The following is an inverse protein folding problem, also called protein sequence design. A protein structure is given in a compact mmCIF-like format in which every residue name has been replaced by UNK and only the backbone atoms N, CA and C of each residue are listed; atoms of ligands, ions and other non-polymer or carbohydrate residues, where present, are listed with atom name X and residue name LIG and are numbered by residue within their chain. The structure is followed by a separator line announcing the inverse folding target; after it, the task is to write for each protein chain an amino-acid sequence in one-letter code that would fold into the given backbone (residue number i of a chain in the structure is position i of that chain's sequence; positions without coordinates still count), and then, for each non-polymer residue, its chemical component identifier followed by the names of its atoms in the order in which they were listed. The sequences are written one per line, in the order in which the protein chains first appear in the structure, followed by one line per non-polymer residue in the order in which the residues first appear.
data_IF_822575105597
#
_entry.id   IF_822575105597
#
_cell.length_a   1.000
_cell.length_b   1.000
_cell.length_c   1.000
_cell.angle_alpha   90.00
_cell.angle_beta   90.00
_cell.angle_gamma   90.00
#
_symmetry.space_group_name_H-M   'P 1'
#
loop_
_entity.id
_entity.type
_entity.pdbx_description
1 polymer ?
#
# COMPACT_ATOMS: atom_id res chain seq x y z
N UNK A 1 -2.62 -9.10 11.52
CA UNK A 1 -2.79 -8.92 9.78
C UNK A 1 -2.57 -7.37 9.49
N UNK A 2 -1.16 -7.33 8.60
CA UNK A 2 -1.01 -5.85 8.06
C UNK A 2 -1.00 -5.57 6.22
N UNK A 3 -2.25 -5.10 6.16
CA UNK A 3 -2.28 -4.67 4.94
C UNK A 3 -2.17 -3.04 4.29
N UNK A 4 -1.09 -2.25 5.35
CA UNK A 4 -1.58 -0.93 5.32
C UNK A 4 0.08 -0.52 5.09
N UNK A 5 0.75 -0.43 5.76
CA UNK A 5 2.49 -0.28 5.09
C UNK A 5 3.45 -1.04 5.77
N UNK A 6 4.35 -1.44 5.11
CA UNK A 6 5.49 -2.59 5.32
C UNK A 6 6.10 -1.64 6.46
N UNK A 7 6.35 -0.21 7.29
CA UNK A 7 7.26 0.11 7.77
C UNK A 7 6.18 0.13 9.74
N UNK A 8 5.07 -0.71 9.72
CA UNK A 8 3.91 -0.41 10.84
C UNK A 8 4.55 -1.06 12.24
N UNK A 9 5.73 -2.51 11.20
CA UNK A 9 5.74 -3.48 12.26
C UNK A 9 7.18 -3.83 12.23
N UNK A 10 7.81 -4.09 13.33
CA UNK A 10 9.04 -4.94 13.49
C UNK A 10 8.54 -6.47 12.80
N UNK A 11 9.09 -6.63 11.67
CA UNK A 11 9.08 -8.08 11.14
C UNK A 11 9.94 -9.31 11.95
N UNK A 12 11.11 -8.97 12.32
CA UNK A 12 11.72 -10.22 12.92
C UNK A 12 10.98 -10.09 14.48
N UNK A 13 10.17 -9.01 14.75
CA UNK A 13 9.70 -9.56 16.32
C UNK A 13 8.41 -10.13 15.69
N UNK A 14 7.78 -10.34 15.24
CA UNK A 14 6.74 -10.88 14.63
C UNK A 14 7.13 -12.15 14.38
N UNK A 15 7.92 -12.60 13.89
CA UNK A 15 8.77 -13.98 13.60
C UNK A 15 8.69 -14.60 14.97
N UNK A 16 9.92 -13.54 15.78
CA UNK A 16 10.25 -14.47 17.02
C UNK A 16 9.10 -14.46 17.91
N UNK A 17 8.04 -14.32 17.88
CA UNK A 17 6.85 -13.83 18.39
C UNK A 17 5.92 -15.05 17.88
N UNK A 18 6.06 -15.46 16.56
CA UNK A 18 5.09 -16.85 16.02
C UNK A 18 6.30 -17.98 16.53
N UNK A 19 7.64 -17.84 16.66
CA UNK A 19 8.80 -19.09 16.28
C UNK A 19 8.46 -19.19 18.34
N UNK A 20 7.90 -18.60 19.26
CA UNK A 20 7.69 -18.76 20.62
C UNK A 20 6.19 -19.08 20.93
N UNK A 21 5.42 -19.26 19.88
CA UNK A 21 3.99 -19.87 19.82
C UNK A 21 3.41 -18.64 20.38
N UNK A 22 4.23 -17.73 20.66
CA UNK A 22 3.07 -15.97 21.23
C UNK A 22 1.91 -15.65 20.40
N UNK A 23 2.32 -15.87 19.18
CA UNK A 23 1.24 -15.65 18.20
C UNK A 23 0.92 -17.07 17.66
N UNK A 24 -0.25 -16.66 17.12
CA UNK A 24 -1.25 -18.32 16.54
C UNK A 24 -0.86 -17.82 14.60
N UNK A 25 -0.36 -16.71 14.45
CA UNK A 25 0.01 -16.61 12.71
C UNK A 25 0.09 -15.30 13.01
N UNK A 26 0.07 -15.09 11.64
CA UNK A 26 0.27 -13.55 10.71
C UNK A 26 -0.39 -13.17 9.09
N UNK A 27 -0.36 -12.38 8.84
CA UNK A 27 -0.58 -12.23 7.54
C UNK A 27 -0.50 -10.65 7.16
N UNK A 28 0.39 -10.85 6.04
CA UNK A 28 0.90 -9.44 5.16
C UNK A 28 0.65 -9.39 3.73
N UNK A 29 0.31 -8.58 3.69
CA UNK A 29 0.68 -7.99 2.18
C UNK A 29 1.51 -7.08 1.66
N UNK A 30 2.21 -6.41 2.79
CA UNK A 30 2.95 -5.68 2.71
C UNK A 30 4.57 -5.35 3.58
N UNK A 31 4.91 -5.23 2.98
CA UNK A 31 7.08 -5.55 3.70
C UNK A 31 7.41 -3.98 3.49
N UNK A 32 8.71 -4.04 4.57
CA UNK A 32 9.95 -2.85 4.85
C UNK A 32 10.73 -2.81 3.43
N UNK A 33 10.89 -3.66 2.95
CA UNK A 33 11.39 -3.40 1.45
C UNK A 33 10.67 -4.61 0.20
N UNK A 34 9.99 -4.38 -0.86
CA UNK A 34 9.46 -4.96 -2.06
C UNK A 34 10.91 -4.76 -3.02
N UNK A 35 10.58 -5.98 -3.44
CA UNK A 35 10.41 -7.25 -3.38
C UNK A 35 10.82 -7.95 -2.06
N UNK A 36 10.31 -8.98 -1.50
CA UNK A 36 11.09 -9.57 -0.44
C UNK A 36 11.96 -10.00 -0.68
N UNK A 37 13.36 -9.94 0.06
CA UNK A 37 14.51 -10.19 -0.16
C UNK A 37 14.40 -11.93 -0.01
N UNK A 38 15.30 -12.94 -1.08
CA UNK A 38 15.49 -14.30 -0.54
C UNK A 38 15.52 -15.10 0.25
N UNK A 39 16.20 -14.04 0.75
CA UNK A 39 17.20 -14.62 2.25
C UNK A 39 15.88 -13.79 3.56
N UNK A 40 15.12 -13.61 3.44
CA UNK A 40 13.97 -13.42 4.20
C UNK A 40 13.69 -14.00 5.17
N UNK A 41 13.70 -14.20 6.58
CA UNK A 41 13.19 -14.84 7.65
C UNK A 41 11.58 -14.83 7.44
N UNK A 42 10.49 -13.95 7.05
CA UNK A 42 9.58 -13.80 6.67
C UNK A 42 9.52 -14.87 5.84
N UNK A 43 9.68 -15.95 4.72
CA UNK A 43 9.77 -16.35 3.70
C UNK A 43 9.97 -18.09 4.65
N UNK A 44 10.50 -18.29 5.35
CA UNK A 44 10.88 -19.62 6.13
C UNK A 44 10.13 -19.39 7.44
N UNK A 45 9.61 -18.65 8.49
CA UNK A 45 8.95 -18.50 9.68
C UNK A 45 7.22 -19.35 9.71
N UNK A 46 7.22 -20.22 10.26
CA UNK A 46 5.98 -20.87 9.99
C UNK A 46 4.38 -19.83 10.80
N UNK A 47 3.18 -20.34 10.01
CA UNK A 47 2.48 -19.52 10.34
C UNK A 47 2.03 -18.23 9.58
N UNK A 48 2.82 -17.85 8.29
CA UNK A 48 2.73 -16.65 7.97
C UNK A 48 1.84 -16.80 6.92
N UNK A 49 0.92 -16.42 6.41
CA UNK A 49 0.07 -15.76 4.66
C UNK A 49 0.61 -14.87 4.45
N UNK A 50 1.62 -14.60 3.16
CA UNK A 50 1.67 -13.63 2.54
C UNK A 50 1.08 -13.12 0.83
N UNK A 51 0.98 -11.88 0.83
CA UNK A 51 0.67 -11.53 -0.88
C UNK A 51 1.48 -10.89 -0.94
N UNK A 52 1.22 -10.80 -2.36
CA UNK A 52 2.56 -9.50 -3.21
C UNK A 52 1.66 -8.07 -3.16
N UNK A 53 1.62 -7.12 -1.91
CA UNK A 53 1.33 -5.95 -2.20
C UNK A 53 0.62 -5.96 -2.90
N UNK A 54 -0.85 -6.93 -3.24
CA UNK A 54 -1.76 -7.10 -4.03
C UNK A 54 -3.38 -6.89 -3.26
N UNK A 55 -3.13 -6.42 -2.29
CA UNK A 55 -4.74 -6.29 -1.25
C UNK A 55 -5.57 -5.56 -1.97
N UNK A 56 -4.83 -4.03 -3.16
CA UNK A 56 -6.10 -3.31 -3.60
C UNK A 56 -5.86 -3.30 -5.35
N UNK A 57 -5.12 -4.77 -5.47
CA UNK A 57 -5.21 -5.05 -6.80
C UNK A 57 -6.09 -5.65 -7.67
N UNK A 58 -7.45 -5.45 -7.56
CA UNK A 58 -8.58 -6.03 -8.20
C UNK A 58 -8.61 -5.23 -9.55
N UNK A 59 -9.89 -5.72 -10.77
CA UNK A 59 -9.85 -4.73 -11.92
C UNK A 59 -11.11 -4.00 -11.86
N UNK A 60 -11.82 -3.91 -10.82
CA UNK A 60 -12.49 -3.14 -10.59
C UNK A 60 -12.14 -1.21 -9.95
N UNK A 61 -11.04 -1.82 -8.90
CA UNK A 61 -10.49 -0.91 -8.38
C UNK A 61 -9.33 -0.30 -9.52
N UNK A 62 -8.37 -0.91 -10.16
CA UNK A 62 -7.59 -0.57 -11.80
C UNK A 62 -8.85 0.32 -12.35
N UNK A 63 -9.73 0.24 -12.95
CA UNK A 63 -10.51 0.65 -13.61
C UNK A 63 -11.07 2.30 -13.00
N UNK A 64 -11.56 2.35 -11.84
CA UNK A 64 -12.03 3.00 -11.25
C UNK A 64 -10.84 4.35 -11.06
N UNK A 65 -9.36 3.71 -10.67
CA UNK A 65 -8.21 4.54 -10.53
C UNK A 65 -7.75 5.20 -11.41
N UNK A 66 -7.98 4.07 -12.95
CA UNK A 66 -7.63 5.05 -14.43
C UNK A 66 -8.76 6.57 -14.57
N UNK A 67 -10.02 5.80 -14.04
CA UNK A 67 -11.52 7.15 -14.37
C UNK A 67 -10.94 7.87 -13.46
N UNK A 68 -10.42 8.02 -12.11
CA UNK A 68 -10.50 9.06 -11.14
C UNK A 68 -9.12 10.11 -12.04
N UNK A 69 -7.93 9.33 -12.40
CA UNK A 69 -6.95 9.99 -12.96
C UNK A 69 -6.91 10.74 -13.96
N UNK A 70 -7.68 9.93 -15.09
CA UNK A 70 -7.70 10.91 -16.06
C UNK A 70 -9.13 11.92 -15.58
N UNK A 71 -9.99 12.06 -15.28
CA UNK A 71 -10.81 12.80 -14.88
C UNK A 71 -10.05 14.36 -14.30
N UNK A 72 -9.55 13.78 -13.21
CA UNK A 72 -8.26 14.38 -12.52
C UNK A 72 -7.50 15.49 -13.49
N UNK A 73 -6.34 14.78 -14.33
CA UNK A 73 -5.92 15.72 -15.29
C UNK A 73 -6.57 16.70 -16.53
N UNK A 74 -7.98 15.79 -16.39
CA UNK A 74 -9.04 16.57 -17.43
C UNK A 74 -9.17 18.14 -16.62
N UNK A 75 -9.42 17.94 -15.87
CA UNK A 75 -9.78 19.07 -14.63
C UNK A 75 -8.82 19.83 -14.97
N UNK A 76 -7.36 19.50 -14.58
CA UNK A 76 -5.90 20.35 -14.60
C UNK A 76 -6.02 21.16 -15.84
N UNK A 77 -5.71 20.28 -16.93
CA UNK A 77 -5.85 21.10 -17.94
C UNK A 77 -6.86 22.04 -18.62
N UNK A 78 -8.03 22.11 -17.72
CA UNK A 78 -8.90 23.40 -18.06
C UNK A 78 -8.99 24.21 -17.34
N UNK A 79 -8.11 24.67 -16.50
CA UNK A 79 -8.02 25.23 -15.24
C UNK A 79 -8.86 25.03 -14.08
N UNK A 80 -10.04 23.78 -14.26
CA UNK A 80 -10.82 23.29 -13.29
C UNK A 80 -9.96 23.21 -11.74
N UNK A 81 -10.63 23.22 -11.18
CA UNK A 81 -10.30 22.68 -9.23
C UNK A 81 -10.45 21.08 -9.28
N UNK A 82 -9.32 20.50 -8.75
CA UNK A 82 -8.78 19.31 -8.51
C UNK A 82 -10.06 18.73 -7.74
N UNK A 83 -10.75 17.38 -8.19
CA UNK A 83 -11.67 16.97 -7.06
C UNK A 83 -11.03 15.91 -5.98
N UNK A 84 -10.07 15.71 -5.96
CA UNK A 84 -8.99 14.70 -5.25
C UNK A 84 -7.67 15.32 -4.65
N UNK A 85 -7.74 16.50 -4.78
CA UNK A 85 -6.59 17.23 -4.55
C UNK A 85 -5.61 17.17 -3.24
N UNK A 86 -4.88 16.22 -2.92
CA UNK A 86 -4.10 15.87 -1.79
C UNK A 86 -3.10 16.77 -0.86
N UNK A 87 -2.89 18.40 -1.68
CA UNK A 87 -2.36 19.04 -1.63
C UNK A 87 -2.59 20.36 -1.47
N UNK A 88 -3.99 20.71 -1.41
CA UNK A 88 -4.06 22.01 -1.87
C UNK A 88 -3.79 23.19 -1.72
N UNK A 89 -2.92 23.77 -0.78
CA UNK A 89 -1.91 24.61 -0.67
C UNK A 89 -1.05 24.70 -1.74
N UNK A 90 -0.38 24.05 -2.66
CA UNK A 90 0.30 24.27 -3.91
C UNK A 90 -0.92 24.54 -4.87
N UNK A 91 -1.96 24.70 -4.85
CA UNK A 91 -2.85 24.76 -6.22
C UNK A 91 -2.65 26.63 -6.63
N UNK A 92 -1.78 26.67 -7.30
CA UNK A 92 -1.82 28.25 -7.87
C UNK A 92 -3.10 28.63 -8.45
N UNK A 93 -3.71 30.22 -8.10
CA UNK A 93 -4.90 30.32 -8.81
C UNK A 93 -4.12 30.58 -9.83
N UNK A 94 -5.18 29.76 -11.35
CA UNK A 94 -4.63 30.33 -12.57
C UNK A 94 -5.41 30.83 -13.18
N UNK A 95 -5.90 31.48 -12.29
CA UNK A 95 -7.12 32.44 -13.53
C UNK A 95 -6.08 33.72 -13.94
N UNK A 96 -5.46 33.91 -13.74
CA UNK A 96 -3.84 34.86 -14.54
C UNK A 96 -4.02 34.63 -15.82
#
# INVERSE_FOLDING_TARGET
MNCARGALLDYDAVCDALDSGRLAGAGFDVYPQEPVPADSRLLSTPGIVMTPHIAGASQEVAHKAARIVAAEVGRYLRGEPLAHCANPEVTVDRTR
#
